data_IF_140175923939
#
_entry.id   IF_140175923939
#
_cell.length_a   1.000
_cell.length_b   1.000
_cell.length_c   1.000
_cell.angle_alpha   90.00
_cell.angle_beta   90.00
_cell.angle_gamma   90.00
#
_symmetry.space_group_name_H-M   'P 1'
#
loop_
_entity.id
_entity.type
_entity.pdbx_description
1 polymer ?
#
# COMPACT_ATOMS: atom_id res chain seq x y z
N UNK A 1 4.94 -33.98 -16.72
CA UNK A 1 5.50 -32.86 -17.22
C UNK A 1 6.09 -32.08 -15.80
N UNK A 2 6.79 -31.44 -15.02
CA UNK A 2 6.53 -31.31 -13.52
C UNK A 2 7.07 -29.91 -14.09
N UNK A 3 5.92 -28.65 -13.42
CA UNK A 3 6.03 -27.75 -13.39
C UNK A 3 6.99 -27.29 -12.46
N UNK A 4 8.60 -27.81 -11.78
CA UNK A 4 8.99 -27.45 -10.81
C UNK A 4 10.27 -27.02 -11.59
N UNK A 5 10.42 -26.11 -12.63
CA UNK A 5 11.48 -25.05 -13.31
C UNK A 5 11.54 -23.82 -12.48
N UNK A 6 12.62 -23.30 -12.08
CA UNK A 6 13.37 -21.81 -11.92
C UNK A 6 12.39 -20.87 -10.45
N UNK A 7 12.37 -21.21 -9.88
CA UNK A 7 12.39 -20.46 -8.27
C UNK A 7 13.86 -19.92 -7.86
N UNK A 8 14.74 -21.11 -8.63
CA UNK A 8 16.33 -20.83 -8.08
C UNK A 8 17.06 -19.97 -8.98
N UNK A 9 16.41 -19.23 -9.72
CA UNK A 9 17.06 -17.48 -10.34
C UNK A 9 16.57 -16.58 -9.69
N UNK A 10 15.59 -16.77 -8.55
CA UNK A 10 14.94 -14.89 -8.12
C UNK A 10 15.99 -14.57 -7.18
N UNK A 11 17.27 -14.34 -7.61
CA UNK A 11 18.19 -13.56 -6.77
C UNK A 11 17.94 -12.13 -5.91
N UNK A 12 17.63 -11.98 -5.02
CA UNK A 12 17.32 -11.29 -3.97
C UNK A 12 18.89 -9.94 -4.17
N UNK A 13 18.50 -8.80 -4.14
CA UNK A 13 19.25 -7.63 -4.13
C UNK A 13 18.92 -7.35 -2.02
N UNK A 14 20.09 -6.30 -1.97
CA UNK A 14 20.23 -5.90 -0.67
C UNK A 14 19.51 -4.62 -1.01
N UNK A 15 19.00 -3.87 -1.75
CA UNK A 15 18.12 -2.88 -1.93
C UNK A 15 16.80 -3.43 -1.27
N UNK A 16 15.58 -2.52 -0.71
CA UNK A 16 14.17 -2.38 -0.20
C UNK A 16 14.27 -1.13 -0.58
N UNK A 17 13.10 -1.36 -1.32
CA UNK A 17 11.81 -0.07 -1.32
C UNK A 17 10.97 -0.13 -0.12
N UNK A 18 10.36 1.05 -0.14
CA UNK A 18 8.89 1.37 0.89
C UNK A 18 7.90 1.12 -0.15
N UNK A 19 6.89 -0.06 0.19
CA UNK A 19 5.62 -0.22 -0.53
C UNK A 19 4.92 0.72 0.14
N UNK A 20 4.10 1.56 -0.38
CA UNK A 20 2.15 1.87 0.36
C UNK A 20 1.59 1.11 -0.87
N UNK A 21 0.72 0.58 -0.02
CA UNK A 21 -0.80 -0.25 -0.84
C UNK A 21 -1.66 0.48 -0.20
N UNK A 22 -2.85 0.97 -1.42
CA UNK A 22 -4.07 1.51 -1.07
C UNK A 22 -4.87 -0.02 -1.62
N UNK A 23 -5.84 0.03 -0.83
CA UNK A 23 -7.09 -0.61 -0.48
C UNK A 23 -8.76 -0.32 -0.48
N UNK A 24 -9.15 0.41 -1.70
CA UNK A 24 -10.53 0.47 -1.80
C UNK A 24 -11.87 -0.52 -2.27
N UNK A 25 -12.33 -0.46 -0.92
CA UNK A 25 -13.45 -1.56 -1.06
C UNK A 25 -14.58 -0.47 -0.86
N UNK A 26 -15.33 -0.78 -1.81
CA UNK A 26 -17.03 -0.15 -2.24
C UNK A 26 -18.31 -1.16 -2.05
N UNK A 27 -19.20 -0.89 -2.02
CA UNK A 27 -20.31 -1.25 -1.85
C UNK A 27 -20.99 -1.53 -3.39
N UNK A 28 -20.44 -0.57 -4.13
CA UNK A 28 -21.36 -0.29 -5.52
C UNK A 28 -20.52 -0.14 -6.69
N UNK A 29 -18.80 0.09 -5.92
CA UNK A 29 -17.90 -0.26 -6.82
C UNK A 29 -17.17 -1.27 -6.77
N UNK A 30 -16.34 -2.26 -7.69
CA UNK A 30 -15.65 -2.97 -7.80
C UNK A 30 -14.08 -2.85 -6.42
N UNK A 31 -13.52 -3.73 -6.56
CA UNK A 31 -12.64 -3.34 -5.26
C UNK A 31 -11.27 -2.84 -5.95
N UNK A 32 -10.55 -1.59 -5.89
CA UNK A 32 -9.38 -0.95 -6.24
C UNK A 32 -8.39 -1.14 -5.24
N UNK A 33 -7.39 -1.83 -5.99
CA UNK A 33 -5.60 -1.64 -5.28
C UNK A 33 -4.95 -0.61 -6.08
N UNK A 34 -4.12 0.00 -5.63
CA UNK A 34 -2.59 0.67 -6.07
C UNK A 34 -1.87 0.93 -5.25
N UNK A 35 -0.33 0.71 -5.87
CA UNK A 35 0.74 0.43 -5.35
C UNK A 35 1.70 1.47 -5.55
N UNK A 36 2.18 2.33 -4.89
CA UNK A 36 3.32 3.36 -4.90
C UNK A 36 4.56 3.36 -4.16
N UNK A 37 5.40 3.50 -4.72
CA UNK A 37 6.88 2.97 -4.61
C UNK A 37 7.46 4.14 -3.75
N UNK A 38 8.35 4.26 -2.94
CA UNK A 38 9.04 5.24 -1.69
C UNK A 38 10.45 4.64 -2.20
N UNK A 39 11.55 5.26 -1.80
CA UNK A 39 12.76 5.42 -1.23
C UNK A 39 13.08 4.76 0.06
N UNK A 40 12.06 5.79 0.45
CA UNK A 40 12.23 5.74 2.13
C UNK A 40 11.02 5.74 2.83
N UNK A 41 10.56 4.86 4.01
CA UNK A 41 9.54 5.00 4.95
C UNK A 41 8.92 6.37 5.40
N UNK A 42 9.83 7.26 5.35
CA UNK A 42 9.78 8.58 5.53
C UNK A 42 8.63 9.52 4.48
N UNK A 43 9.71 9.59 3.67
CA UNK A 43 8.61 10.27 2.27
C UNK A 43 7.27 9.51 1.89
N UNK A 44 7.06 7.50 2.30
CA UNK A 44 6.04 7.14 1.91
C UNK A 44 5.16 7.38 3.16
N UNK A 45 5.34 7.49 3.96
CA UNK A 45 4.36 7.78 5.82
C UNK A 45 4.27 9.48 5.47
N UNK A 46 4.66 10.42 4.79
CA UNK A 46 4.40 11.92 4.72
C UNK A 46 3.27 12.02 3.63
N UNK A 47 3.59 10.97 2.54
CA UNK A 47 2.60 11.29 1.31
C UNK A 47 1.28 10.29 1.93
N UNK A 48 1.10 9.40 3.16
CA UNK A 48 0.03 8.91 3.57
C UNK A 48 -0.74 9.77 4.29
N UNK A 49 -0.31 10.56 4.85
CA UNK A 49 -0.88 11.68 5.76
C UNK A 49 -1.22 12.46 4.70
N UNK A 50 -0.81 13.02 3.62
CA UNK A 50 -1.38 14.24 2.97
C UNK A 50 -2.66 13.28 1.82
N UNK A 51 -2.19 12.26 1.95
CA UNK A 51 -3.44 11.14 1.10
C UNK A 51 -5.01 11.28 2.26
N UNK A 52 -3.98 10.67 3.34
CA UNK A 52 -5.48 10.59 4.45
C UNK A 52 -6.54 11.94 4.38
N UNK A 53 -5.38 13.36 4.67
CA UNK A 53 -5.74 14.70 4.60
C UNK A 53 -6.74 14.91 3.78
N UNK A 54 -6.45 14.30 2.44
CA UNK A 54 -7.25 14.50 1.24
C UNK A 54 -8.97 13.68 1.38
N UNK A 55 -8.35 12.57 1.89
CA UNK A 55 -9.85 11.56 2.24
C UNK A 55 -10.92 11.98 3.58
N UNK A 56 -10.12 12.73 4.31
CA UNK A 56 -10.55 13.09 5.42
C UNK A 56 -11.78 14.71 5.13
N UNK A 57 -11.07 15.63 3.91
CA UNK A 57 -11.95 16.32 3.06
C UNK A 57 -12.90 15.90 2.15
N UNK A 58 -13.10 14.76 2.04
CA UNK A 58 -14.19 13.99 1.29
C UNK A 58 -14.68 13.34 1.75
N UNK A 59 -14.66 13.74 3.33
CA UNK A 59 -16.07 13.25 3.98
C UNK A 59 -16.23 11.22 4.79
N UNK A 60 -14.47 11.19 4.34
CA UNK A 60 -13.88 9.64 4.90
C UNK A 60 -13.66 10.05 6.31
N UNK A 61 -13.83 9.38 7.78
CA UNK A 61 -13.25 10.10 9.05
C UNK A 61 -12.01 8.55 9.12
N UNK A 62 -11.44 8.92 9.52
CA UNK A 62 -9.75 8.33 9.90
C UNK A 62 -9.82 7.94 10.74
N UNK A 63 -9.29 6.53 11.05
CA UNK A 63 -8.43 5.71 12.02
C UNK A 63 -7.18 5.90 11.91
N UNK A 64 -6.34 6.20 12.34
CA UNK A 64 -4.20 5.87 12.57
C UNK A 64 -4.40 4.40 13.02
N UNK A 65 -3.83 3.66 12.97
CA UNK A 65 -3.32 2.63 13.41
C UNK A 65 -1.88 2.36 13.59
N UNK A 66 -0.95 3.08 13.10
CA UNK A 66 0.28 3.18 13.40
C UNK A 66 0.77 4.01 12.05
N UNK A 67 2.47 5.11 11.96
CA UNK A 67 2.68 5.55 10.72
C UNK A 67 2.65 5.02 9.79
N UNK A 68 2.83 3.20 9.67
CA UNK A 68 2.33 2.17 8.74
C UNK A 68 0.93 2.15 8.13
N UNK A 69 0.13 2.49 8.98
CA UNK A 69 -1.25 1.93 8.69
C UNK A 69 -2.50 2.93 9.10
N UNK A 70 -3.65 3.28 7.90
CA UNK A 70 -4.29 3.98 8.20
C UNK A 70 -5.65 3.19 7.64
N UNK A 71 -6.82 2.97 8.45
CA UNK A 71 -8.32 2.56 7.49
C UNK A 71 -8.98 4.19 7.76
N UNK A 72 -10.11 4.20 6.48
CA UNK A 72 -10.56 5.76 5.56
C UNK A 72 -12.02 4.86 6.27
N UNK A 73 -13.48 5.27 6.56
CA UNK A 73 -14.25 4.83 6.25
C UNK A 73 -15.23 6.31 5.92
N UNK A 74 -16.14 6.48 4.83
CA UNK A 74 -17.27 7.10 4.56
C UNK A 74 -18.79 6.78 4.86
N UNK A 75 -19.08 5.24 5.26
CA UNK A 75 -20.41 4.43 5.47
C UNK A 75 -20.37 3.53 4.02
N UNK A 76 -19.98 4.16 2.96
CA UNK A 76 -20.65 3.39 1.52
C UNK A 76 -19.27 2.65 1.38
N UNK A 77 -17.90 3.62 1.58
CA UNK A 77 -16.34 3.21 1.13
C UNK A 77 -15.34 3.06 2.14
N UNK A 78 -14.71 2.43 2.18
CA UNK A 78 -13.71 1.82 2.93
C UNK A 78 -12.69 1.56 2.39
N UNK A 79 -11.20 2.49 2.63
CA UNK A 79 -10.09 2.60 2.04
C UNK A 79 -8.83 2.35 3.42
N UNK A 80 -8.33 1.32 3.07
CA UNK A 80 -6.78 0.64 3.93
C UNK A 80 -5.74 1.32 3.64
N UNK A 81 -5.16 2.12 3.76
CA UNK A 81 -3.52 2.40 3.14
C UNK A 81 -2.53 1.54 4.58
N UNK A 82 -1.62 1.04 3.40
CA UNK A 82 -0.56 0.27 4.50
C UNK A 82 0.98 0.46 3.45
N UNK A 83 1.74 0.71 4.76
CA UNK A 83 2.82 0.77 4.10
C UNK A 83 4.04 -0.55 4.65
N UNK A 84 5.10 -0.87 3.77
CA UNK A 84 5.58 -1.98 4.04
C UNK A 84 6.73 -2.06 3.12
N UNK A 85 8.41 -2.37 4.08
CA UNK A 85 9.42 -2.69 3.13
C UNK A 85 9.25 -3.75 2.09
N UNK A 86 9.44 -3.57 0.84
CA UNK A 86 9.28 -4.57 0.02
C UNK A 86 10.92 -4.88 -0.49
N UNK A 87 11.41 -5.82 -0.82
CA UNK A 87 12.80 -6.39 -1.67
C UNK A 87 12.58 -6.07 -2.58
N UNK A 88 13.74 -5.73 -3.13
CA UNK A 88 14.02 -5.68 -5.09
C UNK A 88 14.88 -6.77 -4.93
N UNK A 89 14.28 -7.40 -6.21
CA UNK A 89 14.41 -8.43 -6.68
C UNK A 89 15.31 -8.08 -8.24
N UNK A 90 16.56 -9.10 -8.92
CA UNK A 90 17.29 -9.00 -10.13
C UNK A 90 16.63 -9.23 -11.05
N UNK A 91 16.54 -8.98 -11.96
CA UNK A 91 15.51 -9.06 -13.14
C UNK A 91 16.31 -9.68 -14.25
#
# INVERSE_FOLDING_TARGET
>A
MSLMQNTSEINKTDGQVYLITLLRKSTNMPQYIDHMIYETAEGGQKFMAHLVEAFSRAGYREKKLSDDKYNLDNGLDKITLRGSYQPIYKG
#
